data_IF_364915149496
#
_entry.id   IF_364915149496
#
_cell.length_a   1.000
_cell.length_b   1.000
_cell.length_c   1.000
_cell.angle_alpha   90.00
_cell.angle_beta   90.00
_cell.angle_gamma   90.00
#
_symmetry.space_group_name_H-M   'P 1'
#
loop_
_entity.id
_entity.type
_entity.pdbx_description
1 polymer ?
#
# COMPACT_ATOMS: atom_id res chain seq x y z
N UNK A 1 2.42 -11.97 -25.24
CA UNK A 1 2.71 -10.45 -24.24
C UNK A 1 1.45 -9.82 -24.66
N UNK A 2 1.04 -9.21 -23.40
CA UNK A 2 -0.20 -8.12 -22.83
C UNK A 2 -1.51 -8.37 -23.14
N UNK A 3 -2.02 -8.97 -22.59
CA UNK A 3 -3.59 -8.55 -22.12
C UNK A 3 -4.32 -9.08 -20.41
N UNK A 4 -3.79 -8.99 -20.19
CA UNK A 4 -5.18 -9.58 -18.94
C UNK A 4 -4.47 -8.85 -17.53
N UNK A 5 -3.75 -8.18 -17.63
CA UNK A 5 -3.43 -7.15 -15.74
C UNK A 5 -4.68 -6.24 -15.88
N UNK A 6 -5.50 -5.81 -16.19
CA UNK A 6 -6.35 -4.48 -15.79
C UNK A 6 -7.49 -5.14 -15.96
N UNK A 7 -8.25 -6.20 -14.99
CA UNK A 7 -9.60 -6.11 -15.24
C UNK A 7 -9.65 -6.86 -13.69
N UNK A 8 -9.05 -7.22 -13.24
CA UNK A 8 -9.42 -7.49 -11.31
C UNK A 8 -8.91 -6.49 -10.24
N UNK A 9 -9.56 -5.30 -11.03
CA UNK A 9 -9.63 -4.43 -9.73
C UNK A 9 -10.95 -4.27 -9.70
N UNK A 10 -11.74 -6.06 -9.06
CA UNK A 10 -12.58 -6.00 -8.23
C UNK A 10 -12.59 -5.16 -7.14
N UNK A 11 -13.82 -4.56 -7.14
CA UNK A 11 -13.99 -3.37 -6.12
C UNK A 11 -13.83 -3.53 -4.58
N UNK A 12 -12.23 -4.21 -3.57
CA UNK A 12 -11.99 -4.90 -2.97
C UNK A 12 -13.35 -4.17 -1.75
N UNK A 13 -13.44 -5.11 -0.72
CA UNK A 13 -14.08 -4.71 0.28
C UNK A 13 -13.83 -4.13 0.74
N UNK A 14 -14.40 -2.82 1.61
CA UNK A 14 -14.08 -1.64 2.23
C UNK A 14 -12.92 -1.89 3.43
N UNK A 15 -13.60 -2.80 3.55
CA UNK A 15 -12.60 -3.66 5.45
C UNK A 15 -11.00 -3.85 4.82
N UNK A 16 -10.97 -4.23 3.45
CA UNK A 16 -9.63 -4.70 3.34
C UNK A 16 -8.84 -3.44 2.85
N UNK A 17 -9.78 -2.13 2.26
CA UNK A 17 -8.64 -0.94 1.86
C UNK A 17 -8.40 -0.76 2.96
N UNK A 18 -9.14 -0.49 4.48
CA UNK A 18 -9.22 0.17 5.35
C UNK A 18 -7.77 -0.84 6.50
N UNK A 19 -7.60 -2.12 5.91
CA UNK A 19 -6.57 -2.86 5.94
C UNK A 19 -5.50 -2.53 5.83
N UNK A 20 -5.03 -2.98 4.20
CA UNK A 20 -4.31 -2.15 3.34
C UNK A 20 -4.05 -0.38 4.16
N UNK A 21 -4.67 0.28 3.77
CA UNK A 21 -4.12 1.46 4.48
C UNK A 21 -3.73 2.31 5.57
N UNK A 22 -4.24 1.20 6.88
CA UNK A 22 -3.72 1.42 8.17
C UNK A 22 -2.54 0.56 7.85
N UNK A 23 -2.19 -0.38 7.65
CA UNK A 23 -0.67 -1.04 7.32
C UNK A 23 0.38 -0.30 7.03
N UNK A 24 0.03 0.49 5.72
CA UNK A 24 0.84 1.07 4.93
C UNK A 24 1.24 2.64 5.65
N UNK A 25 0.63 3.12 6.90
CA UNK A 25 0.59 4.06 7.78
C UNK A 25 1.30 3.62 8.26
N UNK A 26 1.36 2.57 8.74
CA UNK A 26 2.46 1.69 10.30
C UNK A 26 3.66 1.88 9.79
N UNK A 27 3.78 1.48 8.52
CA UNK A 27 5.08 0.77 7.74
C UNK A 27 5.49 2.15 7.38
N UNK A 28 4.97 3.41 7.11
CA UNK A 28 5.53 4.53 6.73
C UNK A 28 5.79 5.25 7.79
N UNK A 29 5.51 5.52 8.90
CA UNK A 29 5.38 6.13 10.08
C UNK A 29 7.33 5.14 11.05
N UNK A 30 6.76 3.70 11.03
CA UNK A 30 8.16 3.35 11.41
C UNK A 30 9.42 2.95 10.83
N UNK A 31 8.80 3.23 9.44
CA UNK A 31 10.37 2.77 8.67
C UNK A 31 10.61 3.91 7.45
N UNK A 32 10.13 5.14 7.28
CA UNK A 32 9.76 5.99 6.76
C UNK A 32 9.98 5.58 4.79
N UNK A 33 10.94 5.91 4.61
CA UNK A 33 11.81 5.91 3.30
C UNK A 33 11.64 4.26 3.00
N UNK A 34 12.35 3.31 3.60
CA UNK A 34 12.22 1.58 3.63
C UNK A 34 11.04 0.95 3.28
N UNK A 35 10.05 1.65 4.05
CA UNK A 35 8.33 1.03 4.02
C UNK A 35 8.00 0.67 2.75
N UNK A 36 8.30 0.85 1.59
CA UNK A 36 8.02 0.38 0.24
C UNK A 36 8.77 -0.91 0.19
N UNK A 37 10.35 -1.14 0.51
CA UNK A 37 11.27 -1.72 -0.15
C UNK A 37 10.43 -3.63 1.21
N UNK A 38 10.01 -3.14 2.15
CA UNK A 38 9.96 -4.14 3.14
C UNK A 38 8.21 -4.58 2.73
N UNK A 39 7.36 -3.87 1.83
CA UNK A 39 5.87 -4.16 1.61
C UNK A 39 6.12 -4.76 0.73
N UNK A 40 7.12 -5.13 -0.50
CA UNK A 40 7.20 -5.66 -1.50
C UNK A 40 7.85 -7.18 -0.96
N UNK A 41 9.02 -6.82 -0.06
CA UNK A 41 9.77 -8.08 0.42
C UNK A 41 8.68 -9.05 0.51
N UNK A 42 7.88 -8.67 2.22
CA UNK A 42 6.38 -9.21 2.26
C UNK A 42 5.66 -9.70 1.45
N UNK A 43 5.36 -9.34 0.17
CA UNK A 43 4.38 -9.66 -1.08
C UNK A 43 5.27 -10.74 -1.17
N UNK A 44 6.71 -10.77 -1.03
CA UNK A 44 7.33 -11.78 -2.31
C UNK A 44 7.33 -13.19 -1.20
N UNK A 45 7.56 -12.65 0.04
CA UNK A 45 7.67 -14.08 1.10
C UNK A 45 6.33 -14.90 1.24
N UNK A 46 5.29 -13.95 1.25
CA UNK A 46 3.66 -14.10 1.06
C UNK A 46 3.43 -15.48 0.88
N UNK A 47 3.11 -16.65 1.99
CA UNK A 47 2.66 -17.92 1.94
C UNK A 47 1.26 -18.49 1.06
N UNK A 48 0.47 -17.04 0.85
CA UNK A 48 -0.34 -17.03 -0.21
C UNK A 48 -0.68 -15.95 -1.29
N UNK A 49 -1.32 -16.06 -2.33
CA UNK A 49 -1.50 -15.33 -3.51
C UNK A 49 -2.32 -14.20 -2.85
N UNK A 50 -3.21 -14.52 -2.08
CA UNK A 50 -3.78 -13.18 -1.40
C UNK A 50 -3.63 -12.62 -0.24
N UNK A 51 -2.21 -12.94 0.24
CA UNK A 51 -1.22 -12.13 0.89
C UNK A 51 -0.60 -11.20 0.24
N UNK A 52 0.08 -12.06 -0.56
CA UNK A 52 1.21 -11.48 -1.79
C UNK A 52 0.28 -10.58 -2.40
N UNK A 53 -1.03 -9.97 -2.70
CA UNK A 53 -1.54 -9.34 -3.36
C UNK A 53 -1.87 -8.51 -2.17
N UNK A 54 -2.28 -8.34 -1.48
CA UNK A 54 -2.51 -7.46 -0.07
C UNK A 54 -0.88 -6.67 0.60
N UNK A 55 0.22 -7.74 0.32
CA UNK A 55 1.46 -6.76 0.51
C UNK A 55 1.52 -5.65 -0.55
N UNK A 56 1.32 -5.94 -1.91
CA UNK A 56 1.59 -5.43 -2.85
C UNK A 56 0.60 -4.35 -3.35
N UNK A 57 -0.26 -4.08 -2.68
CA UNK A 57 -1.30 -2.92 -2.47
C UNK A 57 -0.92 -2.32 -1.60
N UNK A 58 -0.02 -3.01 -0.54
CA UNK A 58 0.59 -1.89 0.80
C UNK A 58 1.47 -1.11 0.00
N UNK A 59 2.41 -1.64 -0.76
CA UNK A 59 3.54 -1.51 -0.85
C UNK A 59 3.10 -0.04 -2.09
N UNK A 60 1.64 -0.07 -3.08
CA UNK A 60 1.66 0.81 -4.40
C UNK A 60 0.91 2.01 -2.94
N UNK A 61 0.28 1.81 -2.18
CA UNK A 61 0.06 3.09 -1.55
C UNK A 61 0.76 3.81 -0.76
N UNK A 62 2.13 2.89 -0.41
CA UNK A 62 3.19 3.78 0.18
C UNK A 62 3.73 4.16 -0.76
N UNK A 63 3.70 3.85 -2.33
CA UNK A 63 4.52 4.71 -3.44
C UNK A 63 3.83 5.74 -3.77
N UNK A 64 2.17 5.57 -3.56
CA UNK A 64 1.74 6.63 -3.84
C UNK A 64 1.71 7.87 -2.69
N UNK A 65 1.70 7.44 -1.39
CA UNK A 65 2.12 8.83 -0.26
C UNK A 65 3.40 9.02 -0.75
N UNK A 66 4.24 8.66 -1.02
CA UNK A 66 5.55 9.16 -1.03
C UNK A 66 6.00 9.64 -2.19
N UNK A 67 5.21 9.75 -3.44
CA UNK A 67 5.44 10.52 -4.63
C UNK A 67 4.78 11.71 -4.63
N UNK A 68 3.74 12.06 -3.82
CA UNK A 68 2.81 13.25 -3.73
C UNK A 68 3.85 13.78 -2.23
N UNK A 69 4.24 14.73 -2.53
CA UNK A 69 4.63 16.13 -1.85
C UNK A 69 3.39 16.89 -1.02
N UNK A 70 2.48 16.45 0.02
CA UNK A 70 1.60 17.19 -0.01
C UNK A 70 0.17 16.46 1.06
N UNK A 71 0.51 15.27 2.06
CA UNK A 71 -0.18 15.01 2.58
C UNK A 71 0.37 14.88 3.99
N UNK A 72 0.64 15.67 4.56
CA UNK A 72 1.24 15.91 6.04
C UNK A 72 1.39 17.05 6.43
N UNK A 73 0.87 18.26 6.07
CA UNK A 73 0.71 19.42 6.65
C UNK A 73 -0.35 20.25 6.59
N UNK A 74 -1.57 19.92 7.26
CA UNK A 74 -2.78 20.78 7.46
C UNK A 74 -3.06 20.46 8.76
N UNK A 75 -2.24 20.56 10.00
CA UNK A 75 -2.89 20.90 11.26
C UNK A 75 -3.80 22.24 10.72
N UNK A 76 -5.07 22.45 11.49
CA UNK A 76 -5.53 24.02 11.02
C UNK A 76 -4.83 24.74 12.20
N UNK A 77 -4.37 25.96 11.65
CA UNK A 77 -3.79 26.87 12.29
C UNK A 77 -4.71 27.69 12.68
N UNK A 78 -5.04 28.05 13.89
CA UNK A 78 -5.73 29.18 15.31
C UNK A 78 -4.74 29.29 15.62
#
# INVERSE_FOLDING_TARGET
MKGAARLFAARRPRAVRLGVDFEATALLANLGAEAGAVARQRAEEASSDEMAQDWADVADVIAQRTRSPGSGAAGPGL
#
